data_IF_872822181279
#
_entry.id   IF_872822181279
#
_cell.length_a   1.000
_cell.length_b   1.000
_cell.length_c   1.000
_cell.angle_alpha   90.00
_cell.angle_beta   90.00
_cell.angle_gamma   90.00
#
_symmetry.space_group_name_H-M   'P 1'
#
loop_
_entity.id
_entity.type
_entity.pdbx_description
1 polymer ?
#
# COMPACT_ATOMS: atom_id res chain seq x y z
N UNK A 1 -10.67 -3.80 3.43
CA UNK A 1 -10.74 -2.61 2.94
C UNK A 1 -11.97 -2.70 3.63
N UNK A 2 -12.54 -2.36 4.01
CA UNK A 2 -13.80 -2.24 4.33
C UNK A 2 -14.76 -1.35 5.47
N UNK A 3 -13.91 -0.12 5.85
CA UNK A 3 -14.02 1.04 6.46
C UNK A 3 -13.52 1.98 5.74
N UNK A 4 -12.90 2.19 4.71
CA UNK A 4 -12.57 3.50 4.14
C UNK A 4 -12.11 2.94 2.51
N UNK A 5 -12.39 4.34 1.96
CA UNK A 5 -12.32 3.81 0.41
C UNK A 5 -10.79 3.17 0.24
N UNK A 6 -10.92 2.95 -1.06
CA UNK A 6 -9.32 2.25 -1.79
C UNK A 6 -8.46 3.35 -1.93
N UNK A 7 -9.34 4.20 -2.61
CA UNK A 7 -8.55 6.10 -2.99
C UNK A 7 -7.99 6.65 -1.48
N UNK A 8 -8.82 6.81 -0.43
CA UNK A 8 -8.45 7.25 0.62
C UNK A 8 -7.28 6.50 1.25
N UNK A 9 -7.11 5.07 1.14
CA UNK A 9 -5.94 4.60 1.56
C UNK A 9 -4.75 5.12 0.50
N UNK A 10 -4.94 4.99 -0.94
CA UNK A 10 -3.75 5.09 -1.62
C UNK A 10 -2.84 7.08 -1.21
N UNK A 11 -3.74 7.74 -1.11
CA UNK A 11 -3.98 8.83 -0.90
C UNK A 11 -2.48 8.90 0.82
N UNK A 12 -3.46 8.43 1.73
CA UNK A 12 -2.47 8.15 2.99
C UNK A 12 -1.74 7.34 3.18
N UNK A 13 -1.41 6.17 1.86
CA UNK A 13 0.19 5.40 1.90
C UNK A 13 0.71 6.24 0.90
N UNK A 14 0.61 7.37 0.00
CA UNK A 14 1.23 7.77 -0.78
C UNK A 14 1.98 9.23 -0.14
N UNK A 15 1.36 9.82 0.70
CA UNK A 15 1.56 10.99 1.92
C UNK A 15 2.59 10.80 2.57
N UNK A 16 2.08 9.46 3.63
CA UNK A 16 2.76 8.97 4.78
C UNK A 16 4.33 8.53 4.49
N UNK A 17 4.34 7.87 3.02
CA UNK A 17 6.22 7.11 2.60
C UNK A 17 6.88 8.62 2.62
N UNK A 18 6.01 9.38 1.30
CA UNK A 18 6.43 11.16 1.18
C UNK A 18 7.43 11.97 2.25
N UNK A 19 6.49 11.93 3.40
CA UNK A 19 6.51 12.35 4.44
C UNK A 19 7.69 12.08 5.12
N UNK A 20 7.53 10.65 5.84
CA UNK A 20 9.09 9.73 6.32
C UNK A 20 9.90 9.79 5.52
N UNK A 21 9.83 9.95 3.99
CA UNK A 21 11.43 9.48 3.09
C UNK A 21 11.87 10.92 3.06
N UNK A 22 11.19 12.34 3.03
CA UNK A 22 11.64 13.51 3.09
C UNK A 22 12.52 14.09 4.80
N UNK A 23 12.15 13.05 5.63
CA UNK A 23 13.11 13.62 6.86
C UNK A 23 13.68 12.22 7.05
N UNK A 24 13.93 11.79 6.38
CA UNK A 24 14.86 10.11 6.12
C UNK A 24 14.77 9.22 7.30
N UNK A 25 13.58 9.14 7.39
CA UNK A 25 13.00 7.96 8.21
C UNK A 25 12.29 6.77 7.85
N UNK A 26 13.39 5.76 7.75
CA UNK A 26 12.78 4.20 7.43
C UNK A 26 11.68 3.88 8.04
N UNK A 27 11.40 3.24 6.61
CA UNK A 27 9.68 2.34 6.98
C UNK A 27 9.44 1.26 6.26
N UNK A 28 8.63 0.28 6.17
CA UNK A 28 8.16 -1.01 6.10
C UNK A 28 7.13 -1.09 5.76
N UNK A 29 6.10 -1.39 5.14
CA UNK A 29 5.16 -2.09 4.93
C UNK A 29 4.73 -3.07 6.48
N UNK A 30 3.89 -2.95 7.14
CA UNK A 30 3.29 -3.89 7.90
C UNK A 30 2.87 -5.79 7.74
N UNK A 31 2.02 -5.78 6.43
CA UNK A 31 1.97 -7.05 5.79
C UNK A 31 2.38 -6.81 5.01
N UNK A 32 2.43 -8.46 3.98
CA UNK A 32 2.53 -8.50 2.22
C UNK A 32 1.53 -8.89 1.87
N UNK A 33 0.54 -9.77 2.60
CA UNK A 33 -0.98 -10.23 2.37
C UNK A 33 -1.96 -9.85 3.23
N UNK A 34 -3.03 -9.64 3.19
CA UNK A 34 -4.21 -9.48 3.73
C UNK A 34 -4.34 -8.10 4.25
N UNK A 35 -5.43 -7.73 5.23
CA UNK A 35 -6.07 -6.59 5.33
C UNK A 35 -5.07 -5.09 4.55
N UNK A 36 -3.66 -5.19 5.33
CA UNK A 36 -2.61 -4.38 5.24
C UNK A 36 -1.91 -4.94 4.18
N UNK A 37 -1.93 -5.65 3.52
CA UNK A 37 -1.18 -6.13 2.59
C UNK A 37 -1.15 -5.56 1.23
N UNK A 38 0.31 -5.85 0.71
CA UNK A 38 0.05 -5.25 -0.90
C UNK A 38 -0.32 -6.30 -2.01
N UNK A 39 -0.30 -7.37 -1.42
CA UNK A 39 -0.93 -8.61 -2.17
C UNK A 39 -2.51 -9.11 -1.43
N UNK A 40 -3.39 -8.93 -2.68
CA UNK A 40 -4.54 -9.59 -2.73
C UNK A 40 -4.59 -10.87 -3.21
N UNK A 41 -5.17 -12.05 -2.49
CA UNK A 41 -5.54 -13.35 -2.92
C UNK A 41 -7.17 -13.61 -3.02
N UNK A 42 -6.91 -13.23 -4.47
CA UNK A 42 -8.34 -13.58 -5.24
C UNK A 42 -8.41 -15.27 -6.16
N UNK A 43 -9.05 -16.20 -5.65
CA UNK A 43 -9.39 -17.13 -6.01
C UNK A 43 -7.97 -18.05 -5.70
N UNK A 44 -7.15 -17.74 -4.96
CA UNK A 44 -5.76 -19.03 -4.72
C UNK A 44 -4.79 -17.98 -5.62
N UNK A 45 -4.50 -17.07 -6.05
CA UNK A 45 -3.54 -16.14 -6.80
C UNK A 45 -3.86 -14.94 -6.45
N UNK A 46 -2.15 -14.88 -5.96
CA UNK A 46 -1.88 -13.39 -5.08
C UNK A 46 -1.42 -12.44 -6.15
N UNK A 47 -2.19 -11.50 -6.22
CA UNK A 47 -1.98 -9.94 -7.26
C UNK A 47 -1.68 -9.06 -6.43
N UNK A 48 -0.90 -7.65 -6.68
CA UNK A 48 -0.43 -6.94 -6.20
C UNK A 48 -1.73 -5.84 -6.43
N UNK A 49 -1.96 -5.19 -5.91
CA UNK A 49 -3.12 -4.38 -5.45
C UNK A 49 -2.68 -3.41 -6.77
N UNK A 50 -3.25 -3.13 -8.03
CA UNK A 50 -2.35 -1.80 -8.41
C UNK A 50 -2.37 -0.81 -7.17
N UNK A 51 -3.47 -0.23 -6.59
CA UNK A 51 -3.85 1.22 -6.34
C UNK A 51 -2.38 1.50 -5.25
N UNK A 52 -2.39 0.23 -4.50
CA UNK A 52 -0.85 0.58 -3.14
C UNK A 52 0.02 0.13 -3.58
N UNK A 53 0.45 -0.42 -5.52
CA UNK A 53 1.46 -0.33 -5.55
C UNK A 53 2.20 0.91 -6.24
N UNK A 54 1.00 2.02 -6.57
CA UNK A 54 1.30 3.40 -7.45
C UNK A 54 1.35 4.01 -6.07
N UNK A 55 0.57 3.81 -4.83
CA UNK A 55 0.74 4.90 -4.05
C UNK A 55 2.33 4.59 -3.04
N UNK A 56 2.89 3.21 -3.30
CA UNK A 56 4.09 2.92 -2.75
C UNK A 56 5.58 3.40 -3.55
N UNK A 57 4.63 3.90 -4.89
CA UNK A 57 5.74 4.34 -5.75
C UNK A 57 6.74 3.60 -6.56
N UNK A 58 6.35 1.96 -6.28
CA UNK A 58 6.72 1.44 -7.25
C UNK A 58 6.05 1.01 -8.52
N UNK A 59 7.16 0.67 -9.55
CA UNK A 59 6.79 0.29 -11.33
C UNK A 59 5.30 -0.54 -10.86
N UNK A 60 4.45 -0.93 -12.05
CA UNK A 60 3.69 -1.15 -12.47
C UNK A 60 3.84 -2.97 -13.13
#
# INVERSE_FOLDING_TARGET
RDFASPQDRAHWISDTRLALERYNISWTMWDYTGNFGLMEEKAGQRRADPLTVEALGLPA
#
